data_IF_840525700117
#
_entry.id   IF_840525700117
#
_cell.length_a   1.000
_cell.length_b   1.000
_cell.length_c   1.000
_cell.angle_alpha   90.00
_cell.angle_beta   90.00
_cell.angle_gamma   90.00
#
_symmetry.space_group_name_H-M   'P 1'
#
loop_
_entity.id
_entity.type
_entity.pdbx_description
1 polymer ?
#
# COMPACT_ATOMS: atom_id res chain seq x y z
N UNK A 1 0.83 -6.40 1.51
CA UNK A 1 -0.52 -5.55 0.68
C UNK A 1 -1.93 -5.30 2.50
N UNK A 2 -2.52 -5.06 2.61
CA UNK A 2 -3.43 -4.74 3.43
C UNK A 2 -4.41 -4.19 2.70
N UNK A 3 -6.08 -5.27 3.09
CA UNK A 3 -7.11 -4.75 2.53
C UNK A 3 -7.06 -4.28 0.99
N UNK A 4 -6.43 -5.14 -0.16
CA UNK A 4 -6.42 -4.60 -1.41
C UNK A 4 -7.27 -6.03 -2.14
N UNK A 5 -6.97 -5.59 -3.09
CA UNK A 5 -7.71 -6.13 -4.69
C UNK A 5 -7.09 -6.94 -5.99
N UNK A 6 -7.54 -7.49 -6.66
CA UNK A 6 -6.32 -8.09 -7.80
C UNK A 6 -6.22 -6.88 -8.49
N UNK A 7 -5.45 -6.98 -9.20
CA UNK A 7 -4.34 -5.68 -10.39
C UNK A 7 -5.11 -5.65 -11.32
N UNK A 8 -5.62 -4.46 -11.64
CA UNK A 8 -6.59 -4.17 -12.62
C UNK A 8 -8.07 -4.28 -12.20
N UNK A 9 -8.61 -4.54 -11.13
CA UNK A 9 -9.99 -4.92 -10.74
C UNK A 9 -11.08 -3.86 -10.80
N UNK A 10 -10.61 -2.30 -11.46
CA UNK A 10 -11.58 -1.84 -11.69
C UNK A 10 -11.78 -1.72 -13.32
N UNK A 11 -10.75 -2.28 -13.75
CA UNK A 11 -11.22 -2.68 -15.45
C UNK A 11 -10.81 -1.38 -16.48
N UNK A 12 -11.17 -1.31 -17.48
CA UNK A 12 -11.69 -0.29 -18.56
C UNK A 12 -12.36 0.82 -17.85
N UNK A 13 -13.48 -0.07 -17.21
CA UNK A 13 -14.72 0.85 -16.46
C UNK A 13 -14.35 1.32 -15.50
N UNK A 14 -13.45 1.87 -14.77
CA UNK A 14 -12.46 2.69 -13.85
C UNK A 14 -13.50 2.87 -12.78
N UNK A 15 -13.46 4.07 -12.28
CA UNK A 15 -14.24 4.49 -10.97
C UNK A 15 -15.65 3.40 -11.17
N UNK A 16 -16.61 3.64 -12.09
CA UNK A 16 -17.96 2.34 -11.84
C UNK A 16 -17.79 1.26 -12.12
N UNK A 17 -17.00 0.81 -12.21
CA UNK A 17 -15.99 -0.46 -12.28
C UNK A 17 -16.05 -0.99 -10.57
N UNK A 18 -15.21 0.18 -10.33
CA UNK A 18 -14.42 -0.22 -8.68
C UNK A 18 -15.65 -0.45 -7.57
N UNK A 19 -16.31 0.74 -7.89
CA UNK A 19 -17.44 0.80 -7.14
C UNK A 19 -18.47 -0.37 -6.80
N UNK A 20 -18.76 -0.89 -8.22
CA UNK A 20 -19.70 -2.25 -7.86
C UNK A 20 -19.27 -3.32 -8.08
N UNK A 21 -17.77 -3.91 -8.07
CA UNK A 21 -16.90 -5.17 -8.15
C UNK A 21 -15.44 -4.84 -6.96
N UNK A 22 -15.40 -3.70 -6.79
CA UNK A 22 -13.84 -3.83 -6.12
C UNK A 22 -14.29 -3.14 -4.56
N UNK A 23 -15.37 -3.43 -3.83
CA UNK A 23 -15.67 -2.55 -2.70
C UNK A 23 -16.12 -0.97 -2.36
N UNK A 24 -16.24 -0.71 -3.65
CA UNK A 24 -16.48 1.28 -3.32
C UNK A 24 -17.74 1.02 -3.27
N UNK A 25 -18.74 0.01 -2.68
CA UNK A 25 -20.19 0.68 -2.78
C UNK A 25 -20.37 -0.11 -1.35
N UNK A 26 -20.81 0.59 -0.25
CA UNK A 26 -21.36 -0.66 0.84
C UNK A 26 -23.11 -1.31 0.43
N UNK A 27 -22.87 -2.43 0.81
CA UNK A 27 -24.33 -3.02 0.41
C UNK A 27 -25.65 -3.19 1.57
N UNK A 28 -26.19 -3.35 1.54
CA UNK A 28 -27.56 -3.54 2.88
C UNK A 28 -26.77 -4.35 3.87
N UNK A 29 -26.07 -5.11 3.98
CA UNK A 29 -25.40 -6.14 4.23
C UNK A 29 -24.06 -5.35 5.46
N UNK A 30 -23.89 -4.24 4.93
CA UNK A 30 -22.99 -3.22 5.69
C UNK A 30 -21.71 -3.35 5.18
N UNK A 31 -21.62 -4.78 4.38
CA UNK A 31 -20.45 -5.26 3.70
C UNK A 31 -20.44 -4.50 2.22
N UNK A 32 -18.91 -4.24 1.97
CA UNK A 32 -18.26 -3.79 0.85
C UNK A 32 -18.49 -4.77 -0.37
N UNK A 33 -19.14 -4.15 -1.67
CA UNK A 33 -19.47 -4.69 -2.84
C UNK A 33 -18.31 -5.46 -3.14
N UNK A 34 -18.71 -6.45 -3.74
CA UNK A 34 -17.52 -7.80 -4.14
C UNK A 34 -18.54 -8.41 -5.34
N UNK A 35 -17.39 -8.49 -6.62
CA UNK A 35 -17.62 -9.02 -7.65
C UNK A 35 -16.10 -9.79 -7.77
N UNK A 36 -15.99 -11.01 -8.21
CA UNK A 36 -14.79 -11.51 -8.53
C UNK A 36 -14.28 -11.53 -10.04
N UNK A 37 -12.75 -10.59 -10.03
CA UNK A 37 -12.76 -10.01 -11.45
C UNK A 37 -11.29 -10.89 -11.47
N UNK A 38 -10.93 -12.02 -10.98
CA UNK A 38 -9.81 -12.51 -10.80
C UNK A 38 -9.08 -13.12 -12.15
N UNK A 39 -10.26 -13.93 -13.09
CA UNK A 39 -9.99 -14.07 -14.06
C UNK A 39 -9.72 -13.00 -15.31
N UNK A 40 -10.18 -11.85 -15.27
CA UNK A 40 -10.22 -10.67 -15.79
C UNK A 40 -9.00 -9.85 -15.57
N UNK A 41 -8.18 -9.88 -14.19
CA UNK A 41 -6.93 -9.33 -14.00
C UNK A 41 -5.87 -10.23 -14.24
N UNK A 42 -6.02 -11.79 -14.38
CA UNK A 42 -4.96 -12.82 -14.82
C UNK A 42 -4.56 -12.01 -16.24
N UNK A 43 -5.76 -12.17 -16.78
CA UNK A 43 -5.44 -12.54 -18.62
C UNK A 43 -5.42 -10.91 -18.80
N UNK A 44 -5.35 -9.84 -18.29
CA UNK A 44 -5.11 -8.37 -18.37
C UNK A 44 -3.41 -8.82 -18.45
N UNK A 45 -3.18 -9.07 -16.81
CA UNK A 45 -1.73 -9.29 -16.49
C UNK A 45 -1.19 -9.81 -17.47
N UNK A 46 -1.31 -11.14 -17.88
CA UNK A 46 -0.57 -12.16 -18.86
C UNK A 46 -0.38 -11.18 -20.21
N UNK A 47 -1.71 -10.46 -20.74
CA UNK A 47 -1.34 -9.55 -21.81
C UNK A 47 -0.77 -8.46 -21.70
N UNK A 48 -0.70 -7.97 -20.98
CA UNK A 48 0.56 -6.58 -20.10
C UNK A 48 2.17 -7.00 -20.41
N UNK A 49 2.23 -7.84 -19.56
CA UNK A 49 3.66 -8.63 -19.24
C UNK A 49 3.79 -9.11 -21.09
N UNK A 50 2.77 -9.44 -21.45
CA UNK A 50 3.52 -10.00 -23.08
C UNK A 50 3.83 -9.21 -23.75
N UNK A 51 3.06 -7.68 -23.73
CA UNK A 51 3.03 -6.35 -24.42
C UNK A 51 4.46 -5.77 -24.10
N UNK A 52 4.78 -6.10 -22.70
CA UNK A 52 6.05 -5.24 -22.15
C UNK A 52 5.81 -3.91 -21.19
N UNK A 53 4.48 -3.62 -21.57
CA UNK A 53 4.03 -2.51 -20.67
C UNK A 53 3.63 -2.30 -18.96
N UNK A 54 3.95 -3.90 -18.84
CA UNK A 54 4.18 -4.13 -17.19
C UNK A 54 5.41 -5.02 -17.23
N UNK A 55 6.22 -5.17 -15.97
CA UNK A 55 7.61 -6.23 -16.02
C UNK A 55 6.80 -7.81 -15.98
N UNK A 56 7.57 -8.27 -16.44
CA UNK A 56 7.55 -9.90 -17.00
C UNK A 56 6.61 -10.50 -15.90
N UNK A 57 5.62 -11.19 -15.95
CA UNK A 57 4.96 -11.75 -14.74
C UNK A 57 5.81 -12.99 -13.68
N UNK A 58 6.46 -13.57 -14.51
CA UNK A 58 7.45 -14.30 -14.03
C UNK A 58 8.51 -13.84 -12.98
N UNK A 59 8.37 -12.69 -13.14
CA UNK A 59 9.02 -11.88 -12.05
C UNK A 59 8.67 -11.88 -10.79
N UNK A 60 7.18 -12.28 -10.53
CA UNK A 60 7.07 -12.97 -9.70
C UNK A 60 6.91 -13.92 -8.70
N UNK A 61 7.64 -15.07 -9.45
CA UNK A 61 8.03 -16.31 -9.26
C UNK A 61 8.69 -16.29 -8.25
N UNK A 62 8.49 -16.97 -6.56
CA UNK A 62 8.79 -17.11 -5.56
C UNK A 62 9.25 -15.67 -4.75
N UNK A 63 8.40 -14.83 -5.52
CA UNK A 63 8.68 -13.59 -4.68
C UNK A 63 8.19 -13.20 -3.44
N UNK A 64 8.31 -12.78 -2.36
CA UNK A 64 8.04 -12.91 -1.08
C UNK A 64 6.74 -12.10 -1.19
N UNK A 65 5.69 -12.20 -0.54
CA UNK A 65 4.36 -11.36 -0.94
C UNK A 65 3.40 -11.67 0.58
N UNK A 66 3.51 -10.86 1.23
CA UNK A 66 2.53 -10.44 2.83
C UNK A 66 1.43 -10.05 2.19
N UNK A 67 0.30 -10.93 2.54
CA UNK A 67 -0.91 -10.24 2.64
C UNK A 67 -1.56 -10.20 3.67
N UNK A 68 -2.66 -9.23 3.85
CA UNK A 68 -3.38 -9.00 5.51
C UNK A 68 -4.48 -8.30 5.32
N UNK A 69 -5.54 -9.15 5.58
CA UNK A 69 -6.97 -9.26 5.75
C UNK A 69 -7.87 -9.30 6.96
N UNK A 70 -8.95 -8.34 7.41
CA UNK A 70 -9.52 -8.34 8.77
C UNK A 70 -10.83 -9.61 8.67
N UNK A 71 -11.03 -10.56 9.25
CA UNK A 71 -12.13 -11.24 9.29
C UNK A 71 -13.93 -10.07 9.67
N UNK A 72 -13.30 -9.19 10.25
CA UNK A 72 -14.57 -7.91 10.10
C UNK A 72 -14.16 -6.92 9.29
N UNK A 73 -13.50 -6.67 8.65
CA UNK A 73 -13.28 -5.39 6.87
C UNK A 73 -14.15 -5.27 6.20
N UNK A 74 -15.44 -4.45 6.69
CA UNK A 74 -16.81 -3.73 5.80
C UNK A 74 -16.11 -2.93 4.92
N UNK A 75 -15.27 -2.76 4.85
CA UNK A 75 -14.46 -1.50 3.65
C UNK A 75 -14.23 -2.16 2.46
N UNK A 76 -13.33 -3.57 2.70
CA UNK A 76 -12.58 -4.08 1.44
C UNK A 76 -13.03 -4.96 1.92
N UNK A 77 -13.78 -6.30 0.91
CA UNK A 77 -14.61 -7.34 1.32
C UNK A 77 -13.61 -8.53 1.54
N UNK A 78 -13.34 -9.66 2.61
CA UNK A 78 -12.07 -10.44 2.63
C UNK A 78 -12.07 -11.31 1.33
N UNK A 79 -13.14 -11.13 0.63
CA UNK A 79 -13.64 -12.12 -0.69
C UNK A 79 -12.33 -11.36 -1.93
N UNK A 80 -12.08 -10.31 -1.77
CA UNK A 80 -11.00 -9.44 -2.41
C UNK A 80 -9.88 -9.94 -2.39
N UNK A 81 -9.40 -10.04 -1.08
CA UNK A 81 -8.29 -10.54 -0.59
C UNK A 81 -7.67 -12.28 -1.01
N UNK A 82 -8.97 -12.79 -0.92
CA UNK A 82 -8.52 -14.17 -1.19
C UNK A 82 -8.51 -14.14 -2.80
N UNK A 83 -9.30 -12.96 -3.48
CA UNK A 83 -8.59 -13.46 -5.09
C UNK A 83 -7.28 -13.14 -5.47
N UNK A 84 -6.58 -12.11 -4.83
CA UNK A 84 -5.71 -11.11 -4.43
C UNK A 84 -4.28 -12.80 -4.02
N UNK A 85 -4.35 -13.11 -3.15
CA UNK A 85 -3.92 -14.57 -2.45
C UNK A 85 -3.71 -15.77 -3.72
N UNK A 86 -4.93 -15.62 -4.74
CA UNK A 86 -5.44 -16.79 -5.90
C UNK A 86 -4.37 -16.49 -6.95
N UNK A 87 -4.59 -15.23 -7.12
CA UNK A 87 -3.65 -14.70 -8.49
C UNK A 87 -1.78 -14.13 -7.91
N UNK A 88 -1.76 -13.92 -6.82
CA UNK A 88 -0.01 -14.09 -6.87
C UNK A 88 0.02 -15.63 -6.56
N UNK A 89 0.00 -16.24 -5.90
CA UNK A 89 -0.16 -17.78 -6.26
C UNK A 89 -0.20 -18.58 -7.93
N UNK A 90 -1.28 -18.08 -8.50
CA UNK A 90 -1.20 -18.49 -9.92
C UNK A 90 -0.28 -18.05 -10.44
N UNK A 91 0.67 -17.10 -10.16
CA UNK A 91 2.45 -16.03 -10.94
C UNK A 91 3.32 -16.94 -10.38
N UNK A 92 3.14 -17.99 -9.19
CA UNK A 92 4.35 -18.23 -8.62
C UNK A 92 4.92 -18.15 -7.28
N UNK A 93 4.26 -16.58 -6.31
CA UNK A 93 5.14 -15.92 -5.55
C UNK A 93 4.41 -16.77 -4.19
N UNK A 94 5.74 -16.26 -3.24
CA UNK A 94 5.84 -17.24 -1.99
C UNK A 94 4.87 -16.26 -1.09
N UNK A 95 2.92 -16.87 -1.03
CA UNK A 95 2.60 -15.79 -0.11
C UNK A 95 1.97 -16.15 1.06
N UNK A 96 2.43 -15.56 2.35
CA UNK A 96 2.25 -15.44 3.12
C UNK A 96 0.54 -14.72 3.64
N UNK A 97 -0.11 -15.02 4.12
CA UNK A 97 -1.67 -14.33 4.15
C UNK A 97 -1.90 -14.57 5.20
N UNK A 98 -2.29 -13.56 6.03
CA UNK A 98 -2.93 -13.29 7.30
C UNK A 98 -4.34 -12.79 7.36
N UNK A 99 -5.29 -14.03 7.70
CA UNK A 99 -6.53 -13.60 7.03
C UNK A 99 -7.80 -13.75 8.38
N UNK A 100 -6.81 -14.30 9.74
CA UNK A 100 -7.60 -14.98 10.85
C UNK A 100 -7.83 -13.86 12.27
N UNK A 101 -7.78 -12.69 12.04
CA UNK A 101 -7.65 -12.19 12.84
C UNK A 101 -9.07 -10.74 12.78
N UNK A 102 -9.47 -10.82 14.03
CA UNK A 102 -10.83 -9.89 14.17
C UNK A 102 -10.54 -8.65 14.25
N UNK A 103 -9.99 -8.27 12.86
CA UNK A 103 -9.64 -6.72 12.69
C UNK A 103 -10.60 -6.49 11.74
N UNK A 104 -11.19 -4.86 11.83
CA UNK A 104 -12.11 -3.95 10.91
C UNK A 104 -10.86 -3.72 9.90
N UNK A 105 -11.11 -2.64 9.06
CA UNK A 105 -10.79 -2.23 7.84
C UNK A 105 -9.10 -1.06 8.36
N UNK A 106 -8.29 -1.32 8.36
CA UNK A 106 -7.10 -0.73 8.70
C UNK A 106 -5.82 -1.09 8.16
N UNK A 107 -4.46 -0.46 8.51
CA UNK A 107 -3.05 -0.96 8.92
C UNK A 107 -2.83 -1.96 10.26
N UNK A 108 -2.38 -2.65 10.09
CA UNK A 108 -2.35 -3.14 11.22
C UNK A 108 -0.48 -3.16 11.75
N UNK A 109 -0.43 -2.71 13.06
CA UNK A 109 0.58 -2.49 13.44
C UNK A 109 0.31 -3.08 14.87
N UNK A 110 1.86 -2.97 15.63
CA UNK A 110 1.97 -3.07 17.45
C UNK A 110 1.46 -0.85 17.86
N UNK A 111 2.18 -0.10 16.81
CA UNK A 111 1.82 1.22 17.21
C UNK A 111 0.50 1.70 16.74
N UNK A 112 -0.72 0.84 16.11
CA UNK A 112 -1.84 1.71 15.91
C UNK A 112 -2.29 2.07 16.75
N UNK A 113 -3.01 3.17 16.86
CA UNK A 113 -4.17 3.57 18.46
C UNK A 113 -5.60 2.89 18.31
N UNK A 114 -5.92 2.26 17.06
CA UNK A 114 -7.88 2.07 17.30
C UNK A 114 -7.22 0.31 17.53
N UNK A 115 -7.90 -0.23 18.08
CA UNK A 115 -8.57 -1.60 18.90
C UNK A 115 -8.73 -2.53 17.44
N UNK A 116 -8.40 -3.56 17.65
CA UNK A 116 -8.53 -4.36 16.24
C UNK A 116 -9.39 -4.42 15.40
N UNK A 117 -10.97 -4.36 16.23
CA UNK A 117 -12.01 -4.65 15.14
C UNK A 117 -12.79 -3.49 15.11
N UNK A 118 -12.04 -2.04 15.38
CA UNK A 118 -12.86 -0.92 15.23
C UNK A 118 -12.19 -0.41 13.74
N UNK A 119 -13.17 -0.19 12.95
CA UNK A 119 -13.43 0.59 12.05
C UNK A 119 -13.60 2.52 12.58
N UNK A 120 -12.33 3.13 11.81
CA UNK A 120 -12.18 4.35 11.84
C UNK A 120 -10.90 4.93 11.68
N UNK A 121 -10.76 6.96 11.56
CA UNK A 121 -9.74 7.15 11.24
C UNK A 121 -9.13 7.35 12.42
N UNK A 122 -7.48 7.00 12.53
CA UNK A 122 -6.75 7.26 11.53
C UNK A 122 -6.43 5.72 10.58
N UNK A 123 -7.66 4.82 10.47
CA UNK A 123 -7.06 3.21 10.08
C UNK A 123 -5.95 2.77 10.39
N UNK A 124 -5.38 2.70 11.70
CA UNK A 124 -4.14 2.36 12.63
C UNK A 124 -4.80 1.15 13.51
N UNK A 125 -4.70 0.02 12.97
CA UNK A 125 -5.17 -0.95 14.25
C UNK A 125 -4.36 -1.70 14.82
N UNK A 126 -4.35 -1.88 15.79
CA UNK A 126 -3.65 -2.83 16.67
C UNK A 126 -4.44 -4.13 17.48
N UNK A 127 -3.78 -5.17 16.22
CA UNK A 127 -4.52 -6.73 16.54
C UNK A 127 -3.57 -7.18 17.71
N UNK A 128 -4.18 -8.02 18.06
CA UNK A 128 -3.73 -9.46 19.39
C UNK A 128 -4.19 -10.68 19.23
N UNK A 129 -3.30 -11.82 19.70
CA UNK A 129 -3.40 -13.02 19.45
C UNK A 129 -2.73 -13.45 20.81
N UNK A 130 -3.75 -14.43 20.95
CA UNK A 130 -3.02 -15.62 22.06
C UNK A 130 -2.44 -14.55 23.28
N UNK A 131 -3.04 -13.58 23.63
CA UNK A 131 -2.68 -12.50 24.86
C UNK A 131 -1.18 -11.58 24.05
N UNK A 132 -0.40 -11.51 23.05
CA UNK A 132 0.26 -10.55 22.07
C UNK A 132 0.25 -9.97 21.55
N UNK A 133 0.20 -8.69 21.42
CA UNK A 133 0.21 -7.68 20.40
C UNK A 133 0.78 -8.59 18.90
N UNK A 134 0.35 -8.55 18.08
CA UNK A 134 0.42 -8.78 16.70
C UNK A 134 1.61 -7.80 15.78
N UNK A 135 2.22 -8.19 15.33
CA UNK A 135 2.87 -7.19 14.18
C UNK A 135 3.54 -7.86 12.99
N UNK A 136 2.57 -7.13 12.26
CA UNK A 136 2.38 -8.06 11.01
C UNK A 136 4.14 -7.11 10.08
N UNK A 137 4.34 -6.16 10.45
CA UNK A 137 5.65 -5.40 10.21
C UNK A 137 6.96 -6.52 10.39
N UNK A 138 7.19 -7.21 11.33
CA UNK A 138 8.15 -8.11 11.83
C UNK A 138 7.96 -9.03 10.87
N UNK A 139 6.39 -9.73 10.19
CA UNK A 139 6.33 -10.87 9.61
C UNK A 139 7.07 -10.41 8.20
N UNK A 140 6.72 -9.12 7.73
CA UNK A 140 6.43 -9.05 5.92
C UNK A 140 8.43 -8.96 6.14
N UNK A 141 8.63 -7.96 7.00
CA UNK A 141 10.07 -7.81 6.90
C UNK A 141 11.05 -8.80 7.02
N UNK A 142 10.66 -9.82 8.26
CA UNK A 142 11.75 -10.74 7.79
C UNK A 142 11.60 -12.23 6.91
N UNK A 143 10.18 -12.31 6.00
CA UNK A 143 9.95 -12.56 4.64
C UNK A 143 11.19 -11.99 3.35
N UNK A 144 11.54 -10.83 3.64
CA UNK A 144 12.37 -10.43 2.35
C UNK A 144 13.60 -9.36 2.88
N UNK A 145 14.16 -10.24 4.45
CA UNK A 145 15.19 -9.84 4.72
C UNK A 145 15.92 -10.74 5.73
N UNK A 146 15.15 -11.98 6.10
CA UNK A 146 15.80 -13.19 7.52
C UNK A 146 15.24 -12.72 8.58
N UNK A 147 16.38 -13.10 9.35
CA UNK A 147 16.72 -12.37 10.49
C UNK A 147 16.70 -11.29 10.77
N UNK A 148 15.87 -10.88 11.50
CA UNK A 148 15.56 -9.24 12.03
C UNK A 148 16.45 -8.76 13.37
N UNK A 149 17.11 -8.14 13.73
CA UNK A 149 17.58 -6.94 14.49
C UNK A 149 16.01 -6.95 15.15
N UNK A 150 15.70 -6.67 16.52
CA UNK A 150 15.13 -6.43 17.40
C UNK A 150 14.53 -4.62 17.20
N UNK A 151 13.53 -4.44 17.00
CA UNK A 151 12.67 -3.25 16.70
C UNK A 151 13.28 -2.43 17.94
N UNK A 152 13.26 -1.09 17.56
CA UNK A 152 13.52 0.03 18.24
C UNK A 152 12.52 0.42 19.28
N UNK A 153 12.47 0.24 20.24
CA UNK A 153 11.34 0.41 21.44
C UNK A 153 11.78 1.73 22.14
N UNK A 154 12.56 2.59 21.65
CA UNK A 154 13.12 3.72 22.53
C UNK A 154 12.70 5.07 21.44
N UNK A 155 13.64 5.50 21.41
CA UNK A 155 14.11 7.22 20.95
C UNK A 155 14.52 6.34 19.52
N UNK A 156 13.99 6.75 18.09
CA UNK A 156 14.04 6.27 17.12
C UNK A 156 15.53 7.32 16.90
N UNK A 157 16.77 6.90 16.61
CA UNK A 157 18.41 7.22 16.18
C UNK A 157 18.07 7.78 14.86
N UNK A 158 17.48 7.91 13.77
CA UNK A 158 16.97 8.05 12.27
C UNK A 158 16.33 9.42 12.84
N UNK A 159 16.41 9.84 11.26
CA UNK A 159 16.08 11.31 11.14
C UNK A 159 14.33 11.08 10.13
N UNK A 160 12.78 11.46 10.73
CA UNK A 160 11.84 11.68 9.68
C UNK A 160 12.16 12.90 8.81
N UNK A 161 12.08 12.83 7.79
CA UNK A 161 12.09 14.57 7.09
C UNK A 161 11.00 14.61 6.15
N UNK A 162 10.25 15.58 5.87
CA UNK A 162 9.56 15.81 4.16
C UNK A 162 11.00 16.16 3.33
N UNK A 163 10.18 15.78 2.01
CA UNK A 163 10.70 16.14 0.74
C UNK A 163 9.82 16.73 -0.20
N UNK A 164 9.97 17.22 -1.15
CA UNK A 164 9.11 17.91 -2.23
C UNK A 164 9.05 16.19 -3.19
N UNK A 165 7.77 16.24 -3.33
CA UNK A 165 7.26 15.64 -4.66
C UNK A 165 7.09 16.11 -5.58
N UNK A 166 6.96 17.47 -6.15
CA UNK A 166 6.97 17.79 -7.37
C UNK A 166 8.42 17.65 -8.17
N UNK A 167 9.29 17.05 -7.76
CA UNK A 167 10.61 16.59 -8.14
C UNK A 167 10.66 15.49 -9.34
N UNK A 168 9.31 14.95 -8.76
CA UNK A 168 9.31 13.41 -9.31
C UNK A 168 7.96 13.54 -9.84
N UNK A 169 7.57 14.94 -10.34
CA UNK A 169 5.88 14.65 -11.08
C UNK A 169 4.74 15.10 -10.60
N UNK A 170 4.90 14.47 -8.52
CA UNK A 170 3.97 14.88 -7.85
C UNK A 170 3.05 16.24 -8.31
N UNK A 171 1.81 16.24 -8.41
CA UNK A 171 0.97 17.85 -8.38
C UNK A 171 -0.18 17.40 -8.02
N UNK A 172 -1.29 18.23 -7.65
CA UNK A 172 -2.56 18.45 -7.35
C UNK A 172 -3.29 17.26 -8.39
N UNK A 173 -3.22 17.76 -9.73
CA UNK A 173 -3.76 16.90 -11.03
C UNK A 173 -3.59 15.55 -10.87
N UNK A 174 -2.45 14.90 -10.15
CA UNK A 174 -2.61 13.56 -10.45
C UNK A 174 -3.15 13.01 -8.95
N UNK A 175 -3.78 13.72 -8.13
CA UNK A 175 -4.30 14.02 -6.43
C UNK A 175 -3.22 13.45 -5.39
N UNK A 176 -1.91 13.88 -6.17
CA UNK A 176 -0.12 14.00 -5.35
C UNK A 176 -0.15 14.91 -4.48
N UNK A 177 0.34 14.68 -3.12
CA UNK A 177 0.70 16.27 -2.69
C UNK A 177 2.13 16.68 -2.76
N UNK A 178 2.59 17.80 -2.76
CA UNK A 178 3.57 18.50 -3.12
C UNK A 178 4.68 17.84 -1.99
N UNK A 179 4.39 17.25 -0.83
CA UNK A 179 5.22 17.25 0.12
C UNK A 179 5.28 15.52 0.49
N UNK A 180 6.08 14.51 0.57
CA UNK A 180 6.37 13.49 0.99
C UNK A 180 7.08 13.39 2.10
N UNK A 181 6.86 12.53 2.90
CA UNK A 181 8.03 12.01 4.11
C UNK A 181 8.90 11.04 3.89
N UNK A 182 10.08 11.21 4.27
CA UNK A 182 11.32 10.06 4.32
C UNK A 182 12.09 9.80 6.14
N UNK A 183 11.87 8.59 6.32
CA UNK A 183 12.90 8.29 7.46
C UNK A 183 13.94 7.44 7.18
N UNK A 184 15.29 8.26 7.57
CA UNK A 184 16.50 7.70 7.26
C UNK A 184 17.40 7.60 8.51
N UNK A 185 17.38 6.07 8.60
CA UNK A 185 18.08 5.93 9.85
C UNK A 185 19.23 6.35 9.79
N UNK A 186 20.49 6.38 11.05
CA UNK A 186 21.27 6.89 11.32
C UNK A 186 22.70 6.46 10.64
N UNK A 187 22.23 4.88 10.60
CA UNK A 187 23.38 4.32 10.04
C UNK A 187 23.58 4.39 8.35
N UNK A 188 22.58 4.53 8.12
CA UNK A 188 22.03 5.18 6.37
C UNK A 188 22.65 6.15 6.19
N UNK A 189 22.49 7.56 7.11
CA UNK A 189 23.04 8.98 6.64
C UNK A 189 24.46 9.10 6.72
N UNK A 190 25.18 7.92 7.42
CA UNK A 190 26.47 8.15 7.70
C UNK A 190 27.03 7.01 6.38
N UNK A 191 26.38 6.78 5.01
CA UNK A 191 26.81 6.46 4.01
C UNK A 191 27.09 4.88 4.02
N UNK A 192 26.42 4.38 4.80
CA UNK A 192 26.26 2.65 4.89
C UNK A 192 25.60 2.39 3.78
N UNK A 193 25.82 1.28 3.13
CA UNK A 193 24.61 0.54 2.42
C UNK A 193 23.46 0.19 3.14
N UNK A 194 22.06 0.59 2.83
CA UNK A 194 20.76 -0.05 3.36
C UNK A 194 19.77 -0.35 2.16
N UNK A 195 19.14 -0.99 2.80
CA UNK A 195 17.64 -1.13 2.02
C UNK A 195 16.81 -0.09 1.88
N UNK A 196 15.91 0.09 1.30
CA UNK A 196 14.36 0.32 1.20
C UNK A 196 13.46 0.16 1.44
N UNK A 197 12.11 1.21 1.71
CA UNK A 197 10.75 0.72 1.57
C UNK A 197 9.72 1.53 1.25
N UNK A 198 9.41 1.52 0.27
CA UNK A 198 8.18 2.36 0.12
C UNK A 198 6.67 1.83 0.54
N UNK A 199 6.36 3.02 1.31
CA UNK A 199 5.27 2.84 2.17
C UNK A 199 4.30 3.93 2.07
N UNK A 200 3.08 3.07 1.11
CA UNK A 200 2.00 3.72 1.00
C UNK A 200 0.73 3.83 1.81
N UNK A 201 0.47 4.98 1.96
CA UNK A 201 -0.99 4.86 3.00
C UNK A 201 -2.13 4.36 2.24
N UNK A 202 -3.42 4.21 2.84
CA UNK A 202 -5.00 3.99 2.48
C UNK A 202 -5.39 5.25 2.28
N UNK A 203 -6.98 5.12 1.57
CA UNK A 203 -7.44 6.10 1.64
C UNK A 203 -7.71 7.11 3.09
N UNK A 204 -8.44 8.49 2.74
CA UNK A 204 -8.35 8.93 4.36
C UNK A 204 -7.28 8.75 5.12
N UNK A 205 -5.98 8.19 4.97
CA UNK A 205 -4.67 8.34 5.36
C UNK A 205 -3.76 9.24 5.03
N UNK A 206 -3.95 10.39 4.03
CA UNK A 206 -3.55 11.63 3.68
C UNK A 206 -2.84 12.70 5.06
N UNK A 207 -1.39 12.64 4.77
CA UNK A 207 -0.79 13.89 5.72
C UNK A 207 -2.06 15.07 6.23
N UNK A 208 -2.45 15.67 5.21
CA UNK A 208 -3.40 16.81 5.59
C UNK A 208 -4.45 16.16 6.24
N UNK A 209 -5.01 14.90 6.53
CA UNK A 209 -6.29 14.46 7.41
C UNK A 209 -5.56 14.17 8.52
N UNK A 210 -5.15 13.14 8.69
CA UNK A 210 -4.21 12.68 10.01
C UNK A 210 -2.77 12.88 10.44
N UNK A 211 -2.45 14.30 10.24
CA UNK A 211 -1.03 14.24 10.75
C UNK A 211 0.05 13.28 10.19
N UNK A 212 1.07 12.82 10.98
CA UNK A 212 1.67 11.95 11.01
C UNK A 212 1.33 10.42 11.50
N UNK A 213 0.17 10.23 11.62
CA UNK A 213 0.31 9.24 12.19
C UNK A 213 0.35 7.87 11.20
N UNK A 214 -0.12 8.20 9.97
CA UNK A 214 0.56 6.98 8.87
C UNK A 214 1.87 6.76 8.72
N UNK A 215 3.02 7.36 9.38
CA UNK A 215 4.25 7.56 9.22
C UNK A 215 4.70 7.08 10.38
N UNK A 216 4.01 7.34 11.84
CA UNK A 216 4.58 7.49 13.19
C UNK A 216 3.96 6.33 13.75
N UNK A 217 2.54 5.62 12.98
CA UNK A 217 2.12 4.17 13.82
C UNK A 217 2.21 3.15 12.93
N UNK A 218 2.70 2.95 11.47
CA UNK A 218 3.04 1.95 10.57
C UNK A 218 3.82 0.97 11.21
N UNK A 219 4.33 1.61 12.11
CA UNK A 219 5.53 0.38 13.15
C UNK A 219 6.56 0.21 11.74
N UNK A 220 7.08 0.76 10.72
CA UNK A 220 8.00 0.90 9.89
C UNK A 220 9.27 1.09 10.79
N UNK A 221 9.56 2.78 10.43
CA UNK A 221 10.32 3.04 11.20
C UNK A 221 11.55 2.71 12.17
N UNK A 222 10.63 1.84 13.26
CA UNK A 222 11.35 1.34 14.36
C UNK A 222 12.11 0.29 14.28
N UNK A 223 11.52 -0.79 13.34
CA UNK A 223 12.39 -1.88 12.35
C UNK A 223 13.69 -1.50 11.38
N UNK A 224 13.11 -0.23 10.91
CA UNK A 224 13.84 0.55 9.51
C UNK A 224 15.19 0.89 10.31
N UNK A 225 14.98 0.83 11.77
CA UNK A 225 15.99 2.01 12.93
C UNK A 225 17.37 1.29 13.03
N UNK A 226 16.84 -0.26 13.41
CA UNK A 226 17.83 -1.16 13.50
C UNK A 226 18.64 -2.13 12.77
N UNK A 227 17.86 -2.52 11.72
CA UNK A 227 17.70 -3.12 10.32
C UNK A 227 18.13 -2.25 8.87
N UNK A 228 18.80 -1.00 9.21
CA UNK A 228 19.29 -0.24 7.76
C UNK A 228 18.54 -0.20 7.04
N UNK A 229 17.05 0.68 6.91
CA UNK A 229 16.53 0.54 5.77
C UNK A 229 15.71 1.87 5.85
N UNK A 230 15.86 2.68 4.65
CA UNK A 230 15.52 3.82 4.65
C UNK A 230 13.65 3.56 3.95
N UNK A 231 12.96 4.33 4.79
CA UNK A 231 11.29 4.42 4.49
C UNK A 231 10.83 5.11 3.59
N UNK A 232 10.49 5.75 2.43
CA UNK A 232 9.65 6.23 1.71
C UNK A 232 8.21 6.26 1.87
N UNK A 233 7.67 7.52 2.46
CA UNK A 233 6.22 7.43 2.62
C UNK A 233 5.66 8.53 1.52
N UNK A 234 5.24 8.45 0.12
CA UNK A 234 4.58 9.15 -0.73
C UNK A 234 3.46 9.46 -0.03
N UNK A 235 2.67 10.85 -0.15
CA UNK A 235 1.91 10.97 0.16
C UNK A 235 0.60 11.95 -0.95
N UNK A 236 -0.51 11.53 -0.25
CA UNK A 236 -1.70 11.77 -2.02
C UNK A 236 -2.20 13.30 -1.23
N UNK A 237 -3.18 13.57 -2.01
CA UNK A 237 -4.31 14.76 -1.61
C UNK A 237 -5.84 14.49 -1.84
N UNK A 238 -6.82 14.88 -1.31
CA UNK A 238 -7.85 14.67 -1.94
C UNK A 238 -8.40 15.79 -2.98
N UNK A 239 -8.89 15.48 -3.86
CA UNK A 239 -9.43 15.71 -5.51
C UNK A 239 -10.36 15.71 -6.03
N UNK A 240 -11.08 17.30 -6.50
CA UNK A 240 -12.64 17.30 -6.91
C UNK A 240 -12.53 17.34 -7.94
N UNK A 241 -14.19 18.15 -9.19
CA UNK A 241 -14.45 18.28 -10.36
C UNK A 241 -13.52 19.91 -10.32
N UNK A 242 -13.06 20.28 -11.58
CA UNK A 242 -13.45 20.10 -12.81
C UNK A 242 -12.40 18.72 -13.36
N UNK A 243 -10.92 18.48 -12.50
CA UNK A 243 -10.25 17.28 -11.99
C UNK A 243 -10.65 16.20 -11.81
N UNK A 244 -9.75 15.09 -11.71
CA UNK A 244 -10.07 13.92 -11.01
C UNK A 244 -10.84 14.35 -10.02
N UNK A 245 -11.67 13.28 -9.83
CA UNK A 245 -12.36 13.40 -8.56
C UNK A 245 -11.84 12.12 -7.85
N UNK A 246 -11.17 12.35 -6.33
CA UNK A 246 -10.53 11.37 -5.34
C UNK A 246 -10.76 12.10 -4.17
N UNK A 247 -12.14 12.16 -3.49
CA UNK A 247 -12.63 13.09 -2.33
C UNK A 247 -11.89 12.43 -1.06
N UNK A 248 -11.07 10.95 -1.35
CA UNK A 248 -10.51 10.23 0.03
C UNK A 248 -9.29 9.92 -0.13
N UNK A 249 -8.61 11.19 -1.47
CA UNK A 249 -6.96 11.12 -1.33
C UNK A 249 -6.76 9.74 -1.13
N UNK A 250 -7.15 8.48 -2.21
CA UNK A 250 -6.56 7.40 -2.71
C UNK A 250 -5.09 7.26 -3.44
N UNK A 251 -4.30 6.53 -3.34
CA UNK A 251 -3.79 5.86 -4.75
C UNK A 251 -4.55 6.03 -6.07
N UNK A 252 -4.31 5.93 -6.92
CA UNK A 252 -5.37 5.73 -8.09
C UNK A 252 -4.72 4.05 -8.62
N UNK A 253 -5.91 3.53 -7.60
CA UNK A 253 -5.90 1.72 -8.02
C UNK A 253 -7.61 1.38 -8.50
N UNK A 254 -8.66 2.33 -9.17
CA UNK A 254 -9.46 2.49 -9.24
C UNK A 254 -10.12 3.58 -10.19
N UNK A 255 -9.15 3.98 -11.11
CA UNK A 255 -9.17 4.36 -12.53
C UNK A 255 -9.74 5.70 -12.33
N UNK A 256 -9.73 6.65 -11.43
CA UNK A 256 -10.46 7.69 -11.01
C UNK A 256 -9.78 8.98 -12.37
N UNK A 257 -8.70 8.56 -12.25
CA UNK A 257 -7.75 9.44 -13.21
C UNK A 257 -8.15 9.13 -14.91
N UNK A 258 -9.01 8.01 -14.72
CA UNK A 258 -9.01 7.65 -16.87
C UNK A 258 -9.31 8.46 -17.82
N UNK A 259 -10.13 9.03 -16.73
CA UNK A 259 -10.24 10.41 -17.87
C UNK A 259 -9.22 10.92 -18.44
N UNK A 260 -7.74 11.58 -18.16
CA UNK A 260 -6.50 11.95 -18.18
C UNK A 260 -5.42 10.90 -18.17
N UNK A 261 -5.41 9.94 -17.50
CA UNK A 261 -4.36 8.96 -17.65
C UNK A 261 -5.23 7.74 -17.54
N UNK A 262 -5.44 6.99 -18.94
CA UNK A 262 -5.83 5.62 -18.93
C UNK A 262 -5.00 3.73 -18.17
N UNK A 263 -3.86 4.55 -18.15
CA UNK A 263 -3.02 3.57 -17.93
C UNK A 263 -2.25 3.48 -16.40
N UNK A 264 -3.12 3.74 -15.77
CA UNK A 264 -3.03 3.68 -13.98
C UNK A 264 -2.40 2.58 -13.65
N UNK A 265 -2.61 1.19 -14.03
CA UNK A 265 -2.32 -0.02 -13.94
C UNK A 265 -0.85 -0.62 -14.70
N UNK A 266 -0.09 0.55 -15.04
CA UNK A 266 0.39 0.21 -16.23
C UNK A 266 1.66 0.53 -15.82
N UNK A 267 3.01 0.45 -16.34
CA UNK A 267 4.32 1.26 -16.12
C UNK A 267 3.96 3.06 -16.59
N UNK A 268 3.68 3.15 -17.25
CA UNK A 268 3.36 4.34 -18.22
C UNK A 268 2.29 5.55 -17.03
N UNK A 269 1.74 4.28 -15.82
CA UNK A 269 0.66 5.32 -15.01
C UNK A 269 1.79 6.33 -14.55
N UNK A 270 0.58 7.68 -14.35
CA UNK A 270 1.65 9.19 -13.61
C UNK A 270 1.71 9.09 -12.40
N UNK A 271 1.15 8.21 -11.57
CA UNK A 271 1.56 8.28 -9.90
C UNK A 271 2.11 6.97 -10.10
N UNK A 272 2.41 6.30 -11.10
CA UNK A 272 3.61 4.87 -11.01
C UNK A 272 4.37 5.36 -11.59
N UNK A 273 4.76 6.52 -11.81
CA UNK A 273 5.91 6.94 -12.99
C UNK A 273 6.59 8.21 -11.43
N UNK A 274 5.47 8.99 -10.90
CA UNK A 274 6.51 9.34 -9.22
C UNK A 274 6.85 8.41 -8.97
N UNK A 275 6.20 7.54 -8.50
CA UNK A 275 6.28 6.81 -7.70
C UNK A 275 8.36 6.14 -7.72
N UNK A 276 8.19 5.56 -9.40
CA UNK A 276 9.41 4.73 -9.62
C UNK A 276 10.41 5.77 -10.00
N UNK A 277 10.43 6.98 -9.93
CA UNK A 277 11.16 8.45 -9.76
C UNK A 277 11.34 8.40 -8.16
N UNK A 278 11.09 8.23 -7.30
CA UNK A 278 11.52 8.57 -6.19
C UNK A 278 12.58 6.95 -5.49
N UNK A 279 12.31 5.76 -5.67
CA UNK A 279 13.03 4.72 -6.31
C UNK A 279 13.72 4.81 -7.05
N UNK A 280 13.97 5.88 -8.14
CA UNK A 280 15.07 5.61 -8.74
C UNK A 280 16.14 6.54 -8.27
N UNK A 281 16.06 7.79 -7.30
CA UNK A 281 16.43 8.70 -6.73
C UNK A 281 17.08 8.26 -5.51
N UNK A 282 16.30 7.07 -4.60
CA UNK A 282 16.85 6.62 -3.51
C UNK A 282 17.48 5.36 -3.98
N UNK A 283 17.77 4.91 -4.74
CA UNK A 283 18.63 3.89 -5.20
C UNK A 283 19.79 4.26 -6.25
N UNK A 284 19.97 5.14 -6.32
CA UNK A 284 21.00 5.57 -7.07
C UNK A 284 20.94 5.08 -8.60
N UNK A 285 19.59 4.99 -8.94
CA UNK A 285 19.62 4.52 -10.29
C UNK A 285 19.44 6.02 -11.45
N UNK A 286 19.68 6.08 -12.62
CA UNK A 286 18.81 7.12 -13.57
C UNK A 286 17.14 6.73 -13.36
#
# INVERSE_FOLDING_TARGET
>A
MYAGGVYWCATAGGAATALANCGGLTLPSNQASYNSTLTTSEAYLDTQSSLGTIDSATNLRGQPVYLWSGTQDQVVNPLEMADLDSEYRHYGAKVHFDNAYPAEHGWESPDGELACGTLGSPYMVRCSANGAVYDSVETWLTMFLGPLKPRNTGMLSGTLSSFDQTEFGASPSLSMSQTGSVFVPKACAQGNKCGFVIALHGCLQEASLIGNRWVTEAGVNEWADTNKLVVVYPDTIASSAPGPTNPNACFDWWGYSNQYDPNYALKSGLQMSVLYRMVQRVTGQP
#
